data_IF_056330538429
#
_entry.id   IF_056330538429
#
_cell.length_a   1.000
_cell.length_b   1.000
_cell.length_c   1.000
_cell.angle_alpha   90.00
_cell.angle_beta   90.00
_cell.angle_gamma   90.00
#
_symmetry.space_group_name_H-M   'P 1'
#
loop_
_entity.id
_entity.type
_entity.pdbx_description
1 polymer ?
#
# COMPACT_ATOMS: atom_id res chain seq x y z
N UNK A 1 21.94 -14.65 -17.91
CA UNK A 1 21.41 -13.06 -18.19
C UNK A 1 20.05 -12.98 -16.80
N UNK A 2 20.77 -11.70 -16.22
CA UNK A 2 20.41 -11.31 -15.16
C UNK A 2 19.02 -9.91 -15.03
N UNK A 3 17.72 -10.55 -14.76
CA UNK A 3 16.15 -10.15 -15.42
C UNK A 3 16.03 -8.56 -14.90
N UNK A 4 17.52 -7.54 -14.55
CA UNK A 4 17.39 -6.10 -14.74
C UNK A 4 16.11 -5.29 -15.43
N UNK A 5 15.03 -4.70 -14.68
CA UNK A 5 13.96 -4.27 -15.07
C UNK A 5 13.83 -2.66 -14.81
N UNK A 6 14.76 -1.49 -14.99
CA UNK A 6 14.25 -0.04 -15.17
C UNK A 6 12.60 -0.24 -15.41
N UNK A 7 11.56 0.07 -14.74
CA UNK A 7 10.50 0.76 -14.81
C UNK A 7 10.41 1.89 -16.14
N UNK A 8 10.44 1.60 -16.93
CA UNK A 8 9.65 2.96 -17.95
C UNK A 8 8.21 3.06 -17.27
N UNK A 9 8.28 4.99 -17.46
CA UNK A 9 6.73 5.42 -17.31
C UNK A 9 5.71 4.41 -17.81
N UNK A 10 5.60 3.96 -18.39
CA UNK A 10 4.50 3.18 -19.06
C UNK A 10 4.58 1.53 -18.53
N UNK A 11 5.63 1.24 -18.45
CA UNK A 11 5.72 -0.37 -17.32
C UNK A 11 5.61 -0.01 -15.94
N UNK A 12 5.62 0.57 -15.54
CA UNK A 12 5.05 1.55 -14.31
C UNK A 12 3.39 1.35 -14.27
N UNK A 13 3.01 2.34 -14.93
CA UNK A 13 1.52 2.34 -15.03
C UNK A 13 0.91 0.98 -15.65
N UNK A 14 1.41 -0.39 -16.51
CA UNK A 14 0.82 -1.46 -16.39
C UNK A 14 1.04 -2.66 -15.41
N UNK A 15 1.88 -2.18 -14.54
CA UNK A 15 2.59 -2.77 -13.20
C UNK A 15 1.88 -2.19 -12.06
N UNK A 16 1.11 -0.69 -12.45
CA UNK A 16 0.25 -0.10 -11.03
C UNK A 16 -0.82 -0.54 -11.35
N UNK A 17 -1.50 -1.05 -12.74
CA UNK A 17 -3.03 -1.18 -13.09
C UNK A 17 -2.98 -3.01 -12.86
N UNK A 18 -2.09 -3.64 -12.94
CA UNK A 18 -2.63 -5.33 -12.22
C UNK A 18 -2.67 -5.54 -11.03
N UNK A 19 -2.45 -4.38 -10.20
CA UNK A 19 -2.87 -4.61 -9.16
C UNK A 19 -4.39 -4.18 -8.60
N UNK A 20 -4.95 -5.36 -7.77
CA UNK A 20 -6.46 -5.44 -8.09
C UNK A 20 -6.53 -5.08 -5.64
N UNK A 21 -7.48 -4.74 -5.95
CA UNK A 21 -8.40 -4.21 -4.90
C UNK A 21 -9.52 -5.34 -4.22
N UNK A 22 -9.68 -6.38 -3.81
CA UNK A 22 -10.95 -7.17 -3.43
C UNK A 22 -11.66 -6.61 -2.12
N UNK A 23 -11.14 -6.01 -1.10
CA UNK A 23 -11.75 -5.12 0.14
C UNK A 23 -11.10 -3.65 -0.18
N UNK A 24 -11.33 -2.99 0.14
CA UNK A 24 -11.12 -1.52 0.89
C UNK A 24 -11.30 -1.42 2.55
N UNK A 25 -10.49 -0.95 2.92
CA UNK A 25 -10.46 -0.50 4.37
C UNK A 25 -11.40 0.81 3.93
N UNK A 26 -12.94 0.58 5.11
CA UNK A 26 -13.46 2.20 4.84
C UNK A 26 -12.93 3.16 5.63
N UNK A 27 -11.65 3.09 6.90
CA UNK A 27 -11.09 4.51 7.61
C UNK A 27 -10.71 5.10 6.67
N UNK A 28 -10.84 6.96 6.79
CA UNK A 28 -9.76 7.63 6.28
C UNK A 28 -9.07 8.11 7.37
N UNK A 29 -7.61 8.19 6.27
CA UNK A 29 -6.37 8.62 7.61
C UNK A 29 -6.45 9.84 8.35
N UNK A 30 -5.94 9.80 9.73
CA UNK A 30 -6.37 10.67 10.77
C UNK A 30 -5.07 12.23 9.98
N UNK A 31 -5.63 13.31 10.63
CA UNK A 31 -4.99 14.85 9.86
C UNK A 31 -3.76 14.37 11.03
N UNK A 32 -3.98 13.87 11.61
CA UNK A 32 -2.28 14.25 13.23
C UNK A 32 -2.45 12.75 13.19
N UNK A 33 -1.15 12.54 13.17
CA UNK A 33 -0.30 11.21 13.73
C UNK A 33 0.17 10.41 13.15
N UNK A 34 0.36 9.14 13.56
CA UNK A 34 1.01 7.65 12.37
C UNK A 34 -0.43 7.20 12.28
N UNK A 35 -0.46 6.69 11.07
CA UNK A 35 -1.52 5.66 10.69
C UNK A 35 -1.36 4.63 10.32
N UNK A 36 -1.58 3.09 10.75
CA UNK A 36 -1.68 1.91 11.03
C UNK A 36 -2.72 1.35 9.67
N UNK A 37 -1.84 0.69 8.39
CA UNK A 37 -2.90 0.21 7.77
C UNK A 37 -2.46 -1.02 7.31
N UNK A 38 -3.86 -1.83 7.82
CA UNK A 38 -3.58 -3.52 8.14
C UNK A 38 -4.35 -3.74 6.66
N UNK A 39 -3.38 -5.03 6.02
CA UNK A 39 -4.09 -5.65 4.67
C UNK A 39 -3.90 -7.17 4.88
N UNK A 40 -4.22 -7.70 4.30
CA UNK A 40 -4.08 -8.73 3.39
C UNK A 40 -3.54 -9.12 2.15
N UNK A 41 -2.31 -9.25 1.95
CA UNK A 41 -1.77 -9.92 0.40
C UNK A 41 -1.45 -11.11 -0.10
N UNK A 42 -2.27 -10.90 -1.12
CA UNK A 42 -2.81 -11.90 -1.73
C UNK A 42 -1.73 -12.05 -3.14
N UNK A 43 -0.85 -12.37 -3.37
CA UNK A 43 0.16 -13.03 -4.46
C UNK A 43 -0.34 -13.96 -5.47
N UNK A 44 -0.51 -13.96 -6.71
CA UNK A 44 -0.76 -15.03 -7.53
C UNK A 44 0.79 -16.02 -7.93
N UNK A 45 0.38 -16.86 -7.98
CA UNK A 45 1.54 -18.06 -7.98
C UNK A 45 2.32 -17.88 -9.34
N UNK A 46 3.71 -18.07 -9.47
CA UNK A 46 4.39 -17.43 -10.01
C UNK A 46 4.28 -18.61 -11.38
N UNK A 47 4.27 -19.74 -10.86
CA UNK A 47 3.72 -20.77 -12.32
C UNK A 47 2.65 -21.44 -11.76
N UNK A 48 2.04 -22.01 -12.87
CA UNK A 48 1.08 -23.03 -12.57
C UNK A 48 1.35 -24.03 -11.62
N UNK A 49 2.44 -24.60 -11.17
CA UNK A 49 2.74 -25.22 -9.98
C UNK A 49 3.15 -24.84 -8.76
N UNK A 50 3.09 -23.45 -8.28
CA UNK A 50 3.47 -22.92 -7.23
C UNK A 50 2.23 -22.42 -6.94
N UNK A 51 2.35 -22.30 -5.24
CA UNK A 51 1.21 -21.84 -5.04
C UNK A 51 0.90 -20.33 -3.97
N UNK A 52 -0.14 -20.25 -3.83
CA UNK A 52 -0.83 -18.57 -3.90
C UNK A 52 0.23 -18.29 -2.66
N UNK A 53 0.31 -17.52 -2.34
CA UNK A 53 1.07 -16.36 -1.02
C UNK A 53 0.24 -15.56 -0.60
N UNK A 54 -0.19 -16.27 0.48
CA UNK A 54 -1.69 -15.49 1.55
C UNK A 54 -0.33 -14.42 2.89
N UNK A 55 0.17 -12.92 2.95
CA UNK A 55 0.90 -12.42 3.38
C UNK A 55 -0.02 -11.65 4.67
N UNK A 56 -0.46 -11.60 5.88
CA UNK A 56 -0.66 -10.68 6.55
C UNK A 56 0.14 -9.21 7.10
N UNK A 57 -0.23 -8.07 6.73
CA UNK A 57 0.75 -7.24 7.09
C UNK A 57 0.20 -5.67 7.95
N UNK A 58 1.37 -4.87 7.87
CA UNK A 58 0.59 -3.53 7.90
C UNK A 58 1.46 -2.21 7.63
N UNK A 59 1.10 -1.27 7.05
CA UNK A 59 1.84 -0.38 6.64
C UNK A 59 1.58 0.80 7.96
N UNK A 60 2.60 1.29 8.30
CA UNK A 60 2.65 2.80 9.07
C UNK A 60 2.84 4.04 8.31
N UNK A 61 2.40 4.60 7.98
CA UNK A 61 2.69 6.06 7.68
C UNK A 61 2.69 6.96 9.15
N UNK A 62 3.78 7.78 8.51
CA UNK A 62 4.18 8.84 9.34
C UNK A 62 4.52 10.37 9.05
N UNK A 63 4.17 11.50 9.37
CA UNK A 63 4.69 12.74 9.14
C UNK A 63 5.72 13.03 9.79
N UNK A 64 7.16 13.28 9.68
CA UNK A 64 7.79 13.55 10.69
C UNK A 64 7.86 15.19 11.04
N UNK A 65 7.64 15.89 12.47
CA UNK A 65 7.14 16.49 12.54
C UNK A 65 8.28 18.27 12.68
N UNK A 66 9.72 17.91 12.58
CA UNK A 66 10.43 18.80 12.67
C UNK A 66 11.46 18.98 12.54
N UNK A 67 12.36 18.37 11.47
CA UNK A 67 13.74 18.81 10.78
C UNK A 67 13.60 18.72 9.09
N UNK A 68 12.81 18.13 8.73
CA UNK A 68 12.92 17.88 7.37
C UNK A 68 12.54 19.55 6.13
N UNK A 69 13.22 19.45 5.38
CA UNK A 69 13.33 20.63 4.43
C UNK A 69 12.02 20.28 3.14
N UNK A 70 11.19 21.42 3.32
CA UNK A 70 9.51 21.15 2.93
C UNK A 70 9.51 20.58 1.50
N UNK A 71 10.54 20.33 1.05
CA UNK A 71 10.88 19.29 -0.69
C UNK A 71 11.26 18.13 -0.34
N UNK A 72 11.24 17.28 1.00
CA UNK A 72 12.11 15.96 1.15
C UNK A 72 11.13 15.16 0.07
N UNK A 73 12.07 14.04 -0.72
CA UNK A 73 10.93 13.04 -0.90
C UNK A 73 10.21 11.92 -0.15
N UNK A 74 9.33 11.29 -0.47
CA UNK A 74 8.89 10.48 0.83
C UNK A 74 9.58 9.21 0.81
N UNK A 75 9.82 8.98 2.15
CA UNK A 75 11.00 7.73 2.17
C UNK A 75 9.68 6.45 2.25
N UNK A 76 10.53 5.27 1.77
CA UNK A 76 9.95 4.05 1.51
C UNK A 76 10.80 2.80 2.37
N UNK A 77 10.20 2.23 3.53
CA UNK A 77 10.61 1.37 3.79
C UNK A 77 10.05 0.03 3.92
N UNK A 78 11.02 -0.96 3.44
CA UNK A 78 10.03 -2.43 3.38
C UNK A 78 9.32 -2.86 2.04
N UNK A 79 9.45 -1.91 1.32
CA UNK A 79 8.22 -2.37 0.27
C UNK A 79 9.11 -2.98 -0.85
N UNK A 80 10.22 -3.17 -1.00
CA UNK A 80 10.78 -3.61 -2.31
C UNK A 80 11.88 -3.89 -1.61
N UNK A 81 12.43 -5.34 -2.05
CA UNK A 81 13.87 -5.55 -2.07
C UNK A 81 15.11 -5.25 -2.75
N UNK A 82 14.78 -4.96 -4.29
CA UNK A 82 15.56 -4.04 -4.62
C UNK A 82 15.54 -2.89 -4.34
N UNK A 83 16.58 -2.16 -4.00
CA UNK A 83 16.77 -0.57 -3.49
C UNK A 83 16.16 0.62 -4.67
N UNK A 84 16.89 -0.02 -5.89
CA UNK A 84 16.77 0.89 -7.48
C UNK A 84 15.57 0.72 -7.54
N UNK A 85 14.45 -0.05 -7.50
CA UNK A 85 12.79 -0.18 -7.33
C UNK A 85 12.37 0.85 -6.46
N UNK A 86 12.96 0.84 -5.34
CA UNK A 86 12.56 2.04 -4.06
C UNK A 86 12.76 3.47 -4.66
N UNK A 87 13.76 3.78 -5.16
CA UNK A 87 14.20 4.61 -5.52
C UNK A 87 13.40 5.29 -7.06
N UNK A 88 13.30 4.97 -7.70
CA UNK A 88 12.87 5.29 -8.78
C UNK A 88 11.30 5.38 -8.64
N UNK A 89 10.80 4.77 -7.40
CA UNK A 89 9.23 5.07 -7.28
C UNK A 89 8.94 5.96 -6.44
N UNK A 90 9.94 6.63 -5.49
CA UNK A 90 10.11 8.03 -4.67
C UNK A 90 10.47 9.03 -5.51
N UNK A 91 11.16 8.87 -6.84
CA UNK A 91 11.59 9.80 -7.73
C UNK A 91 9.86 10.09 -8.38
N UNK A 92 9.10 9.25 -8.44
CA UNK A 92 7.77 9.56 -9.60
C UNK A 92 6.79 10.22 -8.39
N UNK A 93 6.75 9.83 -6.93
CA UNK A 93 6.35 10.18 -6.02
C UNK A 93 6.23 11.59 -5.62
N UNK A 94 8.07 11.92 -5.49
CA UNK A 94 7.75 13.16 -4.87
C UNK A 94 7.76 14.55 -6.06
N UNK A 95 7.07 13.97 -7.42
CA UNK A 95 6.30 14.88 -8.38
C UNK A 95 4.98 15.09 -7.50
N UNK A 96 4.25 14.51 -6.61
CA UNK A 96 2.91 14.90 -6.04
C UNK A 96 3.23 15.26 -4.64
N UNK A 97 2.74 16.72 -4.64
CA UNK A 97 2.91 17.23 -3.51
C UNK A 97 2.39 17.38 -1.98
N UNK A 98 0.99 15.79 -2.45
CA UNK A 98 0.16 15.33 -0.83
C UNK A 98 1.39 14.53 -0.33
N UNK A 99 2.50 13.68 -1.14
CA UNK A 99 3.12 12.65 -0.61
C UNK A 99 4.58 13.54 0.14
N UNK A 100 4.90 14.43 -0.02
CA UNK A 100 6.30 15.37 0.75
C UNK A 100 6.06 15.01 2.15
N UNK A 101 7.26 14.73 2.51
CA UNK A 101 7.92 14.41 3.85
C UNK A 101 7.06 13.47 4.93
N UNK A 102 6.31 12.48 4.12
CA UNK A 102 5.98 11.46 4.43
C UNK A 102 6.94 9.96 4.34
N UNK A 103 6.85 9.72 5.78
CA UNK A 103 7.25 7.61 5.81
C UNK A 103 6.32 6.77 5.86
N UNK A 104 6.61 5.62 5.10
CA UNK A 104 5.95 4.33 4.73
C UNK A 104 7.08 3.78 5.30
N UNK A 105 6.32 2.54 6.18
CA UNK A 105 7.25 1.79 6.75
C UNK A 105 6.46 0.53 6.31
N UNK A 106 6.73 -0.33 5.91
CA UNK A 106 5.43 -1.61 5.47
C UNK A 106 6.21 -2.93 6.50
N UNK A 107 5.00 -3.55 7.81
CA UNK A 107 5.74 -4.76 7.85
C UNK A 107 4.98 -5.81 7.89
N UNK A 108 6.03 -6.58 7.04
CA UNK A 108 5.31 -7.73 7.01
C UNK A 108 5.06 -8.69 7.99
N UNK A 109 4.02 -9.39 7.93
CA UNK A 109 3.45 -10.19 9.86
C UNK A 109 3.61 -11.39 8.62
N UNK A 110 2.78 -12.40 9.44
CA UNK A 110 2.47 -13.87 8.42
C UNK A 110 2.14 -14.06 7.82
N UNK A 111 3.39 -15.05 7.02
CA UNK A 111 2.70 -15.36 5.51
C UNK A 111 2.10 -17.09 5.62
N UNK A 112 1.86 -17.12 4.40
CA UNK A 112 0.96 -18.72 4.25
C UNK A 112 0.97 -18.82 2.79
N UNK A 113 1.75 -20.51 2.30
CA UNK A 113 1.55 -20.89 0.81
C UNK A 113 0.23 -21.60 1.09
N UNK A 114 -0.46 -21.44 0.10
CA UNK A 114 -1.91 -21.96 0.24
C UNK A 114 -2.37 -22.58 -1.51
N UNK A 115 -2.87 -23.50 -1.42
CA UNK A 115 -3.50 -24.88 -2.85
C UNK A 115 -4.42 -23.73 -3.63
N UNK A 116 -5.09 -22.98 -2.49
CA UNK A 116 -6.14 -22.78 -3.22
C UNK A 116 -6.73 -21.49 -4.09
N UNK A 117 -7.58 -21.62 -4.94
CA UNK A 117 -7.33 -20.62 -5.95
C UNK A 117 -7.10 -18.97 -5.55
N UNK A 118 -6.69 -17.65 -5.50
CA UNK A 118 -6.56 -16.07 -5.30
C UNK A 118 -8.18 -15.79 -5.00
N UNK A 119 -9.43 -16.71 -5.70
CA UNK A 119 -10.66 -16.04 -5.89
C UNK A 119 -11.44 -16.48 -4.51
N UNK A 120 -11.23 -17.89 -4.13
CA UNK A 120 -11.51 -18.98 -3.02
C UNK A 120 -11.12 -18.13 -1.71
N UNK A 121 -9.50 -17.62 -1.78
CA UNK A 121 -9.23 -17.30 -0.68
C UNK A 121 -9.29 -15.70 -0.54
N UNK A 122 -9.66 -14.79 -1.19
CA UNK A 122 -10.19 -13.79 -1.42
C UNK A 122 -11.72 -13.68 -0.84
N UNK A 123 -12.97 -14.90 -0.96
CA UNK A 123 -14.21 -14.97 -0.56
C UNK A 123 -14.14 -15.67 0.51
N UNK A 124 -13.10 -16.23 1.13
CA UNK A 124 -12.39 -16.87 2.62
C UNK A 124 -12.49 -15.69 3.91
N UNK A 125 -11.21 -14.66 2.99
CA UNK A 125 -11.18 -13.31 4.00
C UNK A 125 -12.22 -12.58 4.36
N UNK A 126 -12.89 -12.58 3.17
CA UNK A 126 -13.79 -10.85 3.24
C UNK A 126 -15.10 -11.69 4.09
N UNK A 127 -15.81 -13.42 4.21
CA UNK A 127 -16.40 -13.47 5.21
C UNK A 127 -16.06 -13.46 6.65
N UNK A 128 -14.93 -13.80 6.73
CA UNK A 128 -14.29 -13.79 8.13
C UNK A 128 -13.92 -12.27 8.67
N UNK A 129 -13.61 -11.52 7.56
CA UNK A 129 -13.48 -10.16 8.33
C UNK A 129 -14.84 -9.39 8.58
N UNK A 130 -16.13 -10.09 7.55
CA UNK A 130 -17.74 -9.26 8.46
C UNK A 130 -17.68 -10.36 9.55
N UNK A 131 -17.72 -11.27 9.30
CA UNK A 131 -17.66 -11.94 10.87
C UNK A 131 -17.38 -11.58 12.16
N UNK A 132 -15.77 -10.95 11.99
CA UNK A 132 -15.09 -10.26 12.90
C UNK A 132 -15.18 -9.21 13.24
N UNK A 133 -16.38 -8.31 12.39
CA UNK A 133 -17.04 -6.80 12.37
C UNK A 133 -15.63 -6.04 11.86
N UNK A 134 -14.52 -6.29 11.21
CA UNK A 134 -13.41 -5.82 10.76
C UNK A 134 -13.13 -4.90 9.81
N UNK A 135 -13.72 -3.84 9.85
CA UNK A 135 -13.31 -3.10 8.58
C UNK A 135 -12.79 -2.20 8.35
N UNK A 136 -11.08 -2.51 9.16
CA UNK A 136 -10.12 -1.55 8.67
C UNK A 136 -9.11 -2.28 7.82
N UNK A 137 -8.86 -3.81 7.59
CA UNK A 137 -8.44 -3.96 7.16
C UNK A 137 -8.89 -4.65 5.51
N UNK A 138 -7.98 -4.09 5.01
CA UNK A 138 -7.87 -4.36 3.43
C UNK A 138 -7.47 -5.38 2.80
N UNK A 139 -8.06 -6.28 1.71
CA UNK A 139 -7.73 -7.06 0.73
C UNK A 139 -7.36 -6.98 -0.43
N UNK A 140 -5.78 -6.76 -0.91
CA UNK A 140 -4.97 -6.79 -1.78
C UNK A 140 -4.59 -8.04 -2.66
N UNK A 141 -4.68 -8.10 -3.95
CA UNK A 141 -4.41 -8.69 -5.01
C UNK A 141 -3.29 -8.31 -5.78
N UNK A 142 -2.22 -9.03 -5.77
CA UNK A 142 -1.18 -8.87 -6.57
C UNK A 142 -0.45 -10.00 -7.59
N UNK A 143 -0.17 -9.86 -8.90
CA UNK A 143 0.34 -10.78 -9.62
C UNK A 143 1.97 -10.87 -9.15
N UNK A 144 2.67 -12.25 -9.53
CA UNK A 144 3.83 -12.77 -8.74
C UNK A 144 4.85 -11.28 -8.79
N UNK A 145 5.62 -11.33 -7.69
CA UNK A 145 6.53 -10.75 -7.96
C UNK A 145 6.12 -9.06 -7.26
N UNK A 146 4.87 -8.39 -7.44
CA UNK A 146 4.54 -7.38 -7.65
C UNK A 146 4.05 -6.87 -6.21
N UNK A 147 4.13 -7.59 -5.33
CA UNK A 147 3.49 -7.19 -3.88
C UNK A 147 3.90 -5.72 -3.29
N UNK A 148 5.28 -5.60 -3.07
CA UNK A 148 5.29 -4.51 -2.32
C UNK A 148 4.69 -3.08 -3.16
N UNK A 149 4.67 -3.50 -4.72
CA UNK A 149 3.76 -1.84 -5.27
C UNK A 149 2.56 -1.99 -5.37
N UNK A 150 1.94 -3.36 -5.04
CA UNK A 150 0.22 -3.34 -4.23
C UNK A 150 0.20 -2.86 -3.09
N UNK A 151 0.84 -2.87 -2.15
CA UNK A 151 0.95 -2.68 -0.46
C UNK A 151 1.07 -0.96 -0.95
N UNK A 152 2.09 -0.29 -2.14
CA UNK A 152 2.24 0.85 -1.78
C UNK A 152 1.28 1.70 -2.23
N UNK A 153 0.77 1.30 -3.47
CA UNK A 153 -0.61 1.70 -4.23
C UNK A 153 -1.88 1.53 -3.22
N UNK A 154 -1.81 1.03 -2.57
CA UNK A 154 -3.05 0.62 -1.35
C UNK A 154 -2.61 2.02 -0.60
N UNK A 155 -1.89 2.44 -0.29
CA UNK A 155 -1.34 3.59 0.57
C UNK A 155 -1.35 4.46 -0.05
N UNK A 156 -0.63 4.84 -1.07
CA UNK A 156 -0.84 6.16 -1.63
C UNK A 156 -2.31 6.61 -2.01
N UNK A 157 -3.57 5.75 -2.36
CA UNK A 157 -5.35 5.32 -2.53
C UNK A 157 -5.65 5.68 -1.40
N UNK A 158 -5.12 5.34 -0.41
CA UNK A 158 -5.84 5.83 1.21
C UNK A 158 -5.12 7.33 1.29
N UNK A 159 -4.18 8.22 0.96
CA UNK A 159 -3.74 8.92 1.21
C UNK A 159 -4.71 10.14 0.38
N UNK A 160 -5.03 9.43 -1.00
CA UNK A 160 -5.14 10.50 -1.79
C UNK A 160 -7.17 10.49 -1.56
N UNK A 161 -8.08 9.51 -0.56
CA UNK A 161 -8.66 9.53 -0.84
C UNK A 161 -9.77 10.41 0.81
N UNK A 162 -8.42 10.18 1.52
CA UNK A 162 -8.38 10.88 3.08
C UNK A 162 -8.25 12.25 3.19
N UNK A 163 -7.53 12.88 1.74
CA UNK A 163 -6.89 14.55 1.97
C UNK A 163 -8.68 15.36 2.06
N UNK A 164 -9.41 15.04 0.91
CA UNK A 164 -10.46 16.01 1.35
C UNK A 164 -11.43 15.96 2.50
N UNK A 165 -12.03 14.70 3.61
CA UNK A 165 -12.14 14.40 4.36
C UNK A 165 -11.77 15.24 5.42
N UNK A 166 -9.64 15.51 5.32
CA UNK A 166 -8.83 15.88 6.28
C UNK A 166 -9.06 17.24 6.27
N UNK A 167 -9.53 18.02 5.26
CA UNK A 167 -9.48 19.17 4.89
C UNK A 167 -10.93 19.76 5.72
N UNK A 168 -12.01 18.85 5.36
CA UNK A 168 -13.19 19.61 6.80
C UNK A 168 -13.28 19.39 7.80
N UNK A 169 -12.20 17.97 8.01
CA UNK A 169 -11.85 18.38 9.77
C UNK A 169 -11.05 19.46 10.03
N UNK A 170 -10.45 19.45 9.93
CA UNK A 170 -9.58 21.08 9.61
C UNK A 170 -10.37 21.87 9.77
N UNK A 171 -11.24 22.12 9.06
CA UNK A 171 -11.88 23.70 9.26
C UNK A 171 -12.99 23.69 9.98
N UNK A 172 -13.58 22.05 9.88
CA UNK A 172 -14.43 22.10 11.36
C UNK A 172 -13.66 22.69 13.09
N UNK A 173 -12.30 22.09 12.98
CA UNK A 173 -11.29 22.11 14.06
C UNK A 173 -10.66 23.78 14.22
N UNK A 174 -10.79 24.26 13.11
CA UNK A 174 -10.43 25.82 13.13
C UNK A 174 -9.30 26.42 13.11
N UNK A 175 -8.64 25.33 12.28
CA UNK A 175 -7.08 24.96 11.69
C UNK A 175 -7.25 25.55 10.31
N UNK A 176 -7.88 25.42 9.42
CA UNK A 176 -8.14 26.15 8.06
C UNK A 176 -8.81 27.34 8.27
N UNK A 177 -8.95 28.78 7.52
CA UNK A 177 -9.92 29.76 7.63
C UNK A 177 -11.14 29.27 6.70
#
# INVERSE_FOLDING_TARGET
>A
MDFGNYLTSDRFHQAWNSVGFARRSRYSLFTFGDTDLSYYLICEPSSETSLVSVIQGNVKISKPVVYMPGNAPPELHNFFEDESDGDLVGFLMARTAQFRNMKFDNRIGSGQLVSDSVEEIVNKLKCKLDEDEEDRVAIITSPAGMGGLAVLRYSLERIAHSAPENVAELRERGFLP
#
